data_IF_691768855722
#
_entry.id   IF_691768855722
#
_cell.length_a   1.000
_cell.length_b   1.000
_cell.length_c   1.000
_cell.angle_alpha   90.00
_cell.angle_beta   90.00
_cell.angle_gamma   90.00
#
_symmetry.space_group_name_H-M   'P 1'
#
loop_
_entity.id
_entity.type
_entity.pdbx_description
1 polymer ?
#
# COMPACT_ATOMS: atom_id res chain seq x y z
N UNK A 1 -27.99 -15.75 -39.51
CA UNK A 1 -28.71 -16.76 -39.48
C UNK A 1 -28.63 -17.41 -37.99
N UNK A 2 -28.69 -16.70 -36.96
CA UNK A 2 -29.72 -16.95 -35.99
C UNK A 2 -29.54 -19.11 -35.95
N UNK A 3 -28.99 -19.46 -34.86
CA UNK A 3 -30.01 -20.11 -34.06
C UNK A 3 -29.65 -19.98 -32.66
N UNK A 4 -30.86 -19.73 -31.74
CA UNK A 4 -31.22 -19.96 -30.40
C UNK A 4 -31.78 -21.32 -30.52
N UNK A 5 -31.77 -22.15 -29.34
CA UNK A 5 -32.70 -21.96 -27.78
C UNK A 5 -32.37 -23.31 -27.02
N UNK A 6 -32.91 -23.03 -25.88
CA UNK A 6 -33.60 -24.72 -25.10
C UNK A 6 -32.46 -25.36 -24.34
N UNK A 7 -32.39 -25.61 -23.20
CA UNK A 7 -32.84 -25.41 -21.67
C UNK A 7 -33.99 -26.67 -21.38
N UNK A 8 -33.34 -26.69 -20.00
CA UNK A 8 -34.31 -27.83 -19.11
C UNK A 8 -33.72 -29.10 -19.00
N UNK A 9 -33.36 -29.63 -17.46
CA UNK A 9 -33.59 -30.55 -16.54
C UNK A 9 -32.80 -31.45 -15.61
N UNK A 10 -32.40 -30.47 -14.45
CA UNK A 10 -33.37 -30.68 -12.92
C UNK A 10 -33.30 -32.58 -12.19
N UNK A 11 -32.37 -32.39 -11.36
CA UNK A 11 -32.65 -33.05 -9.98
C UNK A 11 -32.09 -34.34 -9.68
N UNK A 12 -32.27 -34.39 -8.38
CA UNK A 12 -31.47 -35.35 -7.46
C UNK A 12 -29.74 -35.53 -7.09
N UNK A 13 -29.76 -35.52 -5.65
CA UNK A 13 -30.56 -35.60 -4.35
C UNK A 13 -29.49 -35.35 -3.43
N UNK A 14 -30.33 -35.22 -2.29
CA UNK A 14 -29.63 -34.73 -0.74
C UNK A 14 -29.16 -36.22 -0.61
N UNK A 15 -28.06 -35.95 0.28
CA UNK A 15 -27.54 -36.75 1.20
C UNK A 15 -27.61 -36.05 2.45
N UNK A 16 -27.81 -36.92 3.79
CA UNK A 16 -27.21 -35.93 5.17
C UNK A 16 -25.71 -36.34 5.94
N UNK A 17 -25.29 -35.22 6.20
CA UNK A 17 -24.36 -35.50 7.65
C UNK A 17 -24.01 -33.89 7.61
N UNK A 18 -24.25 -32.91 8.45
CA UNK A 18 -23.67 -32.71 9.91
C UNK A 18 -22.46 -32.35 9.84
N UNK A 19 -22.52 -30.98 10.21
CA UNK A 19 -21.21 -30.38 10.39
C UNK A 19 -21.12 -29.72 11.91
N UNK A 20 -20.20 -29.99 12.26
CA UNK A 20 -18.97 -29.53 13.49
C UNK A 20 -18.07 -28.69 12.44
N UNK A 21 -18.65 -27.32 13.12
CA UNK A 21 -17.62 -26.69 14.33
C UNK A 21 -16.41 -25.55 13.83
N UNK A 22 -16.20 -24.34 13.97
CA UNK A 22 -15.59 -23.53 13.00
C UNK A 22 -14.71 -22.23 13.68
N UNK A 23 -13.55 -21.41 12.90
CA UNK A 23 -13.10 -20.37 13.60
C UNK A 23 -12.74 -19.47 12.25
N UNK A 24 -12.50 -17.84 12.84
CA UNK A 24 -12.28 -15.95 12.46
C UNK A 24 -11.20 -15.78 11.74
N UNK A 25 -11.43 -14.85 11.16
CA UNK A 25 -10.85 -13.87 9.56
C UNK A 25 -10.53 -12.22 10.53
N UNK A 26 -9.48 -11.46 9.89
CA UNK A 26 -8.79 -9.93 10.32
C UNK A 26 -8.91 -9.37 9.42
N UNK A 27 -8.68 -8.03 9.95
CA UNK A 27 -9.03 -6.56 9.36
C UNK A 27 -7.94 -5.56 9.67
N UNK A 28 -7.00 -5.19 8.12
CA UNK A 28 -6.71 -3.42 7.83
C UNK A 28 -6.00 -3.43 6.80
N UNK A 29 -5.69 -2.41 6.39
CA UNK A 29 -5.34 -2.51 4.50
C UNK A 29 -3.84 -1.86 4.44
N UNK A 30 -3.52 -1.92 2.94
CA UNK A 30 -1.86 -1.55 2.44
C UNK A 30 -2.15 -0.32 2.32
N UNK A 31 -0.42 0.26 2.70
CA UNK A 31 0.24 1.39 1.56
C UNK A 31 0.68 1.16 1.04
N UNK A 32 0.49 1.14 -0.30
CA UNK A 32 1.30 0.27 -1.41
C UNK A 32 2.68 0.98 -2.46
N UNK A 33 3.32 1.92 -1.51
CA UNK A 33 3.63 2.75 -2.51
C UNK A 33 5.67 3.80 -2.60
N UNK A 34 6.20 3.52 -3.24
CA UNK A 34 7.45 4.38 -3.70
C UNK A 34 7.21 5.95 -3.06
N UNK A 35 7.89 6.27 -2.04
CA UNK A 35 8.54 7.49 -1.30
C UNK A 35 9.68 8.15 -1.73
N UNK A 36 9.32 8.76 -2.68
CA UNK A 36 10.64 9.65 -3.59
C UNK A 36 10.78 11.11 -2.18
N UNK A 37 11.83 10.68 -1.49
CA UNK A 37 12.59 12.03 -0.87
C UNK A 37 13.77 12.32 -1.05
N UNK A 38 14.10 13.20 -1.52
CA UNK A 38 15.63 13.94 -1.70
C UNK A 38 15.37 15.23 -1.89
N UNK A 39 16.61 16.02 -1.83
CA UNK A 39 16.94 17.29 -1.92
C UNK A 39 18.32 16.95 -3.22
N UNK A 40 18.46 16.02 -3.67
CA UNK A 40 19.95 15.87 -4.94
C UNK A 40 19.48 15.75 -5.61
N UNK A 41 19.13 16.75 -6.70
CA UNK A 41 19.51 17.26 -7.76
C UNK A 41 20.44 18.39 -8.02
N UNK A 42 21.41 18.05 -7.89
CA UNK A 42 22.73 18.71 -8.10
C UNK A 42 23.65 18.34 -8.32
N UNK A 43 23.87 17.36 -9.38
CA UNK A 43 25.07 17.26 -9.63
C UNK A 43 25.23 16.81 -11.43
N UNK A 44 24.99 18.13 -12.03
CA UNK A 44 25.37 18.46 -13.39
C UNK A 44 25.66 20.03 -13.90
N UNK A 45 26.78 20.50 -13.28
CA UNK A 45 27.48 21.60 -13.97
C UNK A 45 28.53 21.94 -14.61
N UNK A 46 28.52 21.94 -15.93
CA UNK A 46 30.10 22.33 -16.58
C UNK A 46 30.40 23.70 -16.39
N UNK A 47 31.38 24.12 -16.34
CA UNK A 47 32.21 25.46 -15.49
C UNK A 47 32.01 26.02 -17.20
N UNK A 48 31.70 27.30 -17.22
CA UNK A 48 32.21 28.54 -18.01
C UNK A 48 31.72 29.61 -17.80
N UNK A 49 32.23 30.76 -17.64
CA UNK A 49 31.79 32.48 -17.66
C UNK A 49 32.23 32.53 -18.60
N UNK A 50 31.08 33.71 -19.33
CA UNK A 50 31.16 35.52 -19.92
C UNK A 50 30.58 36.32 -19.43
N UNK A 51 31.13 37.63 -19.24
CA UNK A 51 30.32 38.57 -19.89
C UNK A 51 29.52 39.15 -19.18
N UNK A 52 29.19 40.41 -18.10
CA UNK A 52 28.00 41.27 -17.65
C UNK A 52 27.13 41.93 -18.85
N UNK A 53 25.77 41.40 -18.89
CA UNK A 53 25.14 41.90 -19.64
C UNK A 53 23.79 42.46 -18.28
N UNK A 54 22.81 43.12 -18.82
CA UNK A 54 21.58 43.86 -18.17
C UNK A 54 21.02 42.64 -17.03
N UNK A 55 20.88 43.55 -15.63
CA UNK A 55 20.85 42.71 -14.46
C UNK A 55 18.97 43.07 -15.24
N UNK A 56 18.26 41.75 -15.59
CA UNK A 56 16.72 41.60 -16.01
C UNK A 56 16.65 41.27 -14.25
N UNK A 57 15.41 42.47 -13.88
CA UNK A 57 15.25 41.75 -12.18
C UNK A 57 15.37 39.99 -12.32
N UNK A 58 15.70 39.34 -11.06
CA UNK A 58 15.77 38.37 -10.88
C UNK A 58 14.10 37.58 -10.58
N UNK A 59 14.40 36.60 -12.09
CA UNK A 59 12.69 35.37 -11.94
C UNK A 59 12.79 35.68 -10.32
N UNK A 60 11.68 35.37 -10.10
CA UNK A 60 11.27 35.61 -8.45
C UNK A 60 11.34 33.77 -8.26
N UNK A 61 12.29 33.66 -7.43
CA UNK A 61 12.38 32.37 -6.36
C UNK A 61 11.46 31.58 -6.82
N UNK A 62 11.18 30.33 -7.38
CA UNK A 62 10.14 29.38 -7.27
C UNK A 62 10.43 28.96 -5.95
N UNK A 63 9.27 28.96 -5.61
CA UNK A 63 8.67 28.23 -4.62
C UNK A 63 8.81 26.35 -4.03
N UNK A 64 9.05 25.56 -4.83
CA UNK A 64 9.32 24.56 -5.21
C UNK A 64 10.57 24.32 -5.61
N UNK A 65 11.69 23.93 -4.95
CA UNK A 65 13.03 23.59 -5.94
C UNK A 65 12.93 22.50 -6.46
N UNK A 66 12.38 21.49 -6.32
CA UNK A 66 11.60 20.78 -6.70
C UNK A 66 10.15 20.18 -7.39
N UNK A 67 10.05 19.74 -8.05
CA UNK A 67 8.71 19.88 -9.02
C UNK A 67 8.41 18.56 -9.21
N UNK A 68 8.57 17.27 -9.23
CA UNK A 68 8.32 15.92 -10.15
C UNK A 68 6.85 16.02 -10.03
N UNK A 69 5.86 15.38 -11.06
CA UNK A 69 4.69 14.66 -10.95
C UNK A 69 5.37 13.33 -12.16
N UNK A 70 4.36 11.88 -11.49
CA UNK A 70 4.23 10.96 -12.19
C UNK A 70 3.28 10.33 -12.87
N UNK A 71 3.00 9.24 -13.51
CA UNK A 71 2.37 8.24 -13.68
C UNK A 71 2.74 7.23 -13.89
N UNK A 72 2.27 6.01 -13.55
CA UNK A 72 2.71 4.54 -13.22
C UNK A 72 1.72 3.42 -13.59
N UNK A 73 2.40 2.56 -13.98
CA UNK A 73 1.56 1.19 -14.56
C UNK A 73 2.31 0.21 -14.14
N UNK A 74 2.22 -0.54 -12.49
CA UNK A 74 2.93 -1.67 -12.77
C UNK A 74 1.93 -3.02 -12.53
N UNK A 75 1.95 -4.11 -13.22
CA UNK A 75 1.44 -5.34 -13.13
C UNK A 75 2.02 -6.23 -11.49
N UNK A 76 1.56 -6.95 -11.23
CA UNK A 76 1.65 -7.94 -10.13
C UNK A 76 1.15 -9.28 -10.45
N UNK A 77 1.64 -9.96 -10.70
CA UNK A 77 1.55 -11.89 -11.11
C UNK A 77 0.75 -12.37 -9.87
N UNK A 78 1.31 -12.61 -8.18
CA UNK A 78 1.04 -12.97 -7.57
C UNK A 78 0.92 -12.29 -6.35
N UNK A 79 -0.30 -10.82 -6.63
CA UNK A 79 -0.85 -10.66 -5.06
C UNK A 79 -1.84 -11.03 -4.24
N UNK A 80 -1.73 -11.20 -3.25
CA UNK A 80 -2.43 -11.69 -2.36
C UNK A 80 -3.32 -10.30 -1.40
N UNK A 81 -4.69 -10.73 -0.78
CA UNK A 81 -5.23 -10.05 0.21
C UNK A 81 -5.26 -10.92 1.34
N UNK A 82 -5.65 -10.27 2.37
CA UNK A 82 -6.48 -11.35 4.00
C UNK A 82 -7.57 -11.57 3.59
N UNK A 83 -7.42 -12.46 4.35
CA UNK A 83 -9.41 -13.28 4.22
C UNK A 83 -9.75 -13.42 2.95
N UNK A 84 -9.22 -13.60 1.57
CA UNK A 84 -9.64 -14.40 0.55
C UNK A 84 -8.74 -15.71 0.71
N UNK A 85 -9.29 -16.75 1.18
CA UNK A 85 -8.41 -18.40 0.33
C UNK A 85 -9.31 -18.48 -0.88
N UNK A 86 -8.38 -18.48 -1.91
CA UNK A 86 -8.63 -19.30 -3.52
C UNK A 86 -8.10 -21.29 -2.76
N UNK A 87 -7.66 -21.48 -1.67
CA UNK A 87 -7.93 -22.78 -1.46
C UNK A 87 -8.72 -23.00 -0.48
N UNK A 88 -9.88 -22.71 0.18
CA UNK A 88 -10.48 -22.51 1.30
C UNK A 88 -11.88 -22.47 1.30
N UNK A 89 -12.92 -23.38 1.48
CA UNK A 89 -14.49 -23.76 0.75
C UNK A 89 -15.15 -23.17 2.36
N UNK A 90 -13.93 -22.48 3.51
CA UNK A 90 -14.77 -21.52 4.36
C UNK A 90 -14.76 -20.66 4.89
N UNK A 91 -14.92 -19.73 4.08
CA UNK A 91 -14.96 -17.89 4.07
C UNK A 91 -15.86 -17.64 3.31
N UNK A 92 -17.42 -16.51 2.89
CA UNK A 92 -17.72 -16.29 2.20
C UNK A 92 -16.41 -15.27 1.26
N UNK A 93 -16.10 -15.43 0.26
CA UNK A 93 -15.06 -14.56 -0.96
C UNK A 93 -14.52 -15.28 -1.48
N UNK A 94 -13.73 -16.80 -0.94
CA UNK A 94 -12.93 -17.62 -1.34
C UNK A 94 -14.15 -18.06 -2.85
N UNK A 95 -13.14 -18.50 -3.66
CA UNK A 95 -13.50 -19.72 -4.76
C UNK A 95 -13.06 -20.82 -4.12
N UNK A 96 -13.43 -21.57 -4.17
CA UNK A 96 -13.34 -22.74 -4.26
C UNK A 96 -12.30 -23.52 -4.83
N UNK A 97 -11.15 -24.01 -4.84
CA UNK A 97 -10.28 -24.86 -5.57
C UNK A 97 -9.80 -23.90 -6.50
N UNK A 98 -8.75 -22.42 -6.12
CA UNK A 98 -8.49 -21.78 -6.81
C UNK A 98 -7.31 -21.32 -6.06
N UNK A 99 -6.12 -20.49 -6.68
CA UNK A 99 -4.91 -20.08 -6.12
C UNK A 99 -5.24 -18.54 -5.01
N UNK A 100 -4.63 -18.77 -3.61
CA UNK A 100 -4.77 -18.03 -3.01
C UNK A 100 -3.72 -16.24 -3.65
N UNK A 101 -3.19 -16.59 -4.70
CA UNK A 101 -2.50 -15.31 -5.36
C UNK A 101 -3.21 -15.16 -6.60
N UNK A 102 -3.51 -13.90 -6.85
CA UNK A 102 -3.67 -13.34 -8.04
C UNK A 102 -3.06 -11.91 -8.68
N UNK A 103 -3.64 -11.87 -10.59
CA UNK A 103 -3.18 -10.72 -10.80
C UNK A 103 -3.19 -9.74 -10.07
N UNK A 104 -2.69 -8.13 -10.38
CA UNK A 104 -2.69 -6.57 -9.53
C UNK A 104 -2.16 -6.44 -10.81
N UNK A 105 -3.24 -4.76 -11.44
CA UNK A 105 -3.01 -4.01 -12.32
C UNK A 105 -3.29 -2.56 -11.38
N UNK A 106 -1.65 -2.17 -11.17
CA UNK A 106 -2.04 -0.96 -10.32
C UNK A 106 -1.54 0.06 -11.33
N UNK A 107 -2.12 1.21 -11.14
CA UNK A 107 -1.85 2.83 -12.15
C UNK A 107 -1.78 3.92 -10.67
N UNK A 108 -1.09 4.57 -10.79
CA UNK A 108 -0.39 5.59 -9.82
C UNK A 108 -0.53 7.08 -10.28
N UNK A 109 -0.73 8.10 -9.51
CA UNK A 109 0.04 9.08 -9.65
C UNK A 109 0.85 9.49 -8.48
N UNK A 110 1.84 10.21 -8.58
CA UNK A 110 2.77 10.36 -7.92
C UNK A 110 3.26 11.86 -7.73
N UNK A 111 3.46 12.55 -7.00
CA UNK A 111 3.95 14.22 -6.85
C UNK A 111 5.05 14.30 -5.74
N UNK A 112 6.28 14.66 -5.88
CA UNK A 112 7.07 15.16 -4.95
C UNK A 112 7.44 16.42 -5.40
N UNK A 113 8.06 17.02 -4.40
CA UNK A 113 8.08 18.43 -4.57
C UNK A 113 9.12 18.74 -3.03
N UNK A 114 9.72 20.33 -3.12
CA UNK A 114 11.03 20.02 -2.35
C UNK A 114 11.00 22.12 -2.38
N UNK A 115 10.93 22.10 -0.96
CA UNK A 115 10.36 23.76 -0.56
C UNK A 115 11.46 24.19 0.45
N UNK A 116 11.49 25.33 0.34
CA UNK A 116 12.21 26.59 1.46
C UNK A 116 12.65 25.35 2.44
N UNK A 117 11.84 24.79 3.45
CA UNK A 117 11.86 24.16 4.79
C UNK A 117 11.83 22.59 5.12
N UNK A 118 11.40 22.07 3.95
CA UNK A 118 11.27 20.52 3.80
C UNK A 118 10.88 19.94 1.85
N UNK A 119 10.41 18.75 2.54
CA UNK A 119 9.88 18.25 1.28
C UNK A 119 8.45 17.51 1.04
N UNK A 120 7.50 17.53 0.31
CA UNK A 120 6.19 17.09 0.08
C UNK A 120 6.28 15.72 -0.70
N UNK A 121 5.29 14.48 -0.62
CA UNK A 121 5.04 13.08 -1.45
C UNK A 121 3.82 12.96 -1.10
N UNK A 122 2.95 12.79 -2.01
CA UNK A 122 1.82 12.78 -2.37
C UNK A 122 1.81 11.62 -3.54
N UNK A 123 1.16 10.46 -3.02
CA UNK A 123 0.50 9.48 -3.95
C UNK A 123 -0.90 8.60 -3.70
N UNK A 124 -1.51 8.58 -4.63
CA UNK A 124 -2.83 7.70 -4.55
C UNK A 124 -2.85 6.81 -6.46
N UNK A 125 -2.87 5.84 -5.55
CA UNK A 125 -3.18 4.38 -6.47
C UNK A 125 -4.88 4.33 -7.03
N UNK A 126 -4.93 3.50 -7.78
CA UNK A 126 -5.88 2.63 -8.38
C UNK A 126 -5.42 1.33 -8.77
N UNK A 127 -5.98 0.66 -8.11
CA UNK A 127 -6.08 -1.71 -8.43
C UNK A 127 -6.90 -2.10 -8.33
N UNK A 128 -6.68 -2.34 -9.80
CA UNK A 128 -7.54 -3.74 -10.47
C UNK A 128 -7.25 -5.32 -10.21
N UNK A 129 -7.86 -5.77 -9.57
CA UNK A 129 -7.14 -7.09 -8.86
C UNK A 129 -8.19 -8.44 -10.19
N UNK A 130 -7.36 -9.42 -10.34
CA UNK A 130 -8.18 -10.62 -10.53
C UNK A 130 -9.26 -10.80 -10.47
N UNK A 131 -10.05 -11.81 -11.27
CA UNK A 131 -11.13 -12.59 -10.94
C UNK A 131 -11.30 -13.47 -9.31
N UNK A 132 -10.39 -13.81 -9.16
CA UNK A 132 -9.87 -14.84 -8.01
C UNK A 132 -9.81 -14.10 -6.69
N UNK A 133 -9.72 -12.60 -6.81
CA UNK A 133 -10.67 -11.70 -5.46
C UNK A 133 -11.73 -11.05 -6.15
N UNK A 134 -12.78 -11.48 -6.19
CA UNK A 134 -13.69 -11.27 -6.73
C UNK A 134 -14.35 -10.02 -6.05
N UNK A 135 -15.09 -8.67 -6.32
CA UNK A 135 -15.59 -7.88 -5.72
C UNK A 135 -17.02 -8.44 -4.73
N UNK A 136 -16.56 -7.49 -3.87
CA UNK A 136 -17.61 -8.07 -2.84
C UNK A 136 -17.24 -9.62 -2.26
N UNK A 137 -16.58 -9.91 -2.83
CA UNK A 137 -16.33 -11.61 -2.36
C UNK A 137 -17.72 -12.34 -3.04
N UNK A 138 -18.45 -12.22 -4.45
CA UNK A 138 -19.07 -12.60 -4.75
C UNK A 138 -18.47 -13.81 -5.98
N UNK A 139 -18.53 -14.86 -5.81
CA UNK A 139 -17.68 -16.24 -6.49
C UNK A 139 -18.35 -15.47 -8.07
N UNK A 140 -17.64 -15.14 -9.18
CA UNK A 140 -17.84 -14.97 -10.63
C UNK A 140 -17.98 -13.57 -11.08
N UNK A 141 -17.71 -12.67 -9.72
CA UNK A 141 -17.96 -11.73 -10.14
C UNK A 141 -16.45 -10.91 -11.20
N UNK A 142 -16.02 -9.40 -11.43
CA UNK A 142 -15.46 -9.13 -11.71
C UNK A 142 -14.41 -9.16 -10.76
N UNK A 143 -13.32 -8.47 -10.68
CA UNK A 143 -11.93 -8.64 -9.44
C UNK A 143 -12.71 -7.44 -8.90
N UNK A 144 -12.03 -7.39 -7.77
CA UNK A 144 -12.07 -5.94 -6.93
C UNK A 144 -11.04 -4.93 -6.99
N UNK A 145 -11.61 -3.75 -6.32
CA UNK A 145 -10.81 -2.68 -6.90
C UNK A 145 -10.47 -1.93 -5.63
N UNK A 146 -9.59 -0.91 -5.54
CA UNK A 146 -9.12 -0.44 -4.35
C UNK A 146 -8.42 0.68 -4.96
N UNK A 147 -8.98 2.26 -4.37
CA UNK A 147 -8.31 3.53 -4.10
C UNK A 147 -7.09 3.65 -3.04
N UNK A 148 -6.31 3.83 -2.90
CA UNK A 148 -5.52 4.10 -1.75
C UNK A 148 -4.46 5.09 -1.93
N UNK A 149 -4.00 6.30 -1.02
CA UNK A 149 -3.48 7.27 -0.90
C UNK A 149 -2.53 7.15 -0.25
N UNK A 150 -1.16 7.46 -0.10
CA UNK A 150 -0.77 8.48 1.13
C UNK A 150 0.33 9.62 0.80
N UNK A 151 0.44 10.71 1.55
CA UNK A 151 0.75 11.79 1.60
C UNK A 151 2.00 11.55 3.03
N UNK A 152 3.27 12.74 2.34
CA UNK A 152 3.98 12.78 3.50
C UNK A 152 4.34 13.83 3.74
N UNK A 153 5.03 14.92 4.67
CA UNK A 153 5.43 15.83 4.53
C UNK A 153 6.35 15.96 5.44
N UNK A 154 7.64 16.53 5.32
CA UNK A 154 9.21 16.74 5.96
C UNK A 154 8.88 18.01 6.81
N UNK A 155 9.60 17.95 7.57
CA UNK A 155 9.88 19.83 8.01
C UNK A 155 11.48 19.97 8.64
N UNK A 156 12.52 20.28 7.72
CA UNK A 156 14.17 19.98 7.98
C UNK A 156 14.29 21.01 9.29
N UNK A 157 15.00 20.21 10.06
CA UNK A 157 15.42 21.14 11.51
C UNK A 157 16.32 22.24 11.11
N UNK A 158 17.55 21.67 10.29
CA UNK A 158 18.73 23.10 9.62
C UNK A 158 18.10 24.00 9.02
N UNK A 159 16.98 23.37 8.03
CA UNK A 159 15.76 24.36 7.46
C UNK A 159 15.64 25.62 8.40
N UNK A 160 14.85 25.17 9.29
CA UNK A 160 14.13 25.77 10.02
C UNK A 160 14.61 26.68 10.68
N UNK A 161 15.57 25.92 12.04
CA UNK A 161 16.99 26.80 12.81
C UNK A 161 17.62 27.73 12.08
N UNK A 162 17.87 27.66 10.39
CA UNK A 162 18.71 28.25 9.56
C UNK A 162 20.49 27.54 10.78
N UNK A 163 21.32 26.08 10.48
CA UNK A 163 21.96 25.63 11.23
C UNK A 163 22.32 25.06 10.76
N UNK A 164 23.51 24.21 11.18
CA UNK A 164 23.60 23.14 10.47
C UNK A 164 24.18 21.90 12.25
N UNK A 165 23.07 22.30 12.99
CA UNK A 165 23.49 21.63 14.12
C UNK A 165 22.81 20.13 13.94
N UNK A 166 22.12 19.80 13.12
CA UNK A 166 21.31 18.25 12.90
C UNK A 166 22.01 17.62 11.90
N UNK A 167 23.37 18.01 11.48
CA UNK A 167 24.25 17.55 10.44
C UNK A 167 25.32 16.98 11.46
N UNK A 168 26.33 16.06 10.79
CA UNK A 168 27.42 14.98 11.30
C UNK A 168 27.63 14.13 9.97
N UNK A 169 28.96 13.57 9.67
CA UNK A 169 29.62 12.88 8.72
C UNK A 169 28.68 12.04 8.14
N UNK A 170 27.53 11.03 8.92
CA UNK A 170 26.55 10.00 8.76
C UNK A 170 25.23 10.64 8.71
N UNK A 171 24.88 11.83 9.11
CA UNK A 171 23.54 12.57 8.90
C UNK A 171 23.47 14.00 8.38
N UNK A 172 23.13 13.69 7.08
CA UNK A 172 22.88 14.95 6.36
C UNK A 172 21.96 16.03 7.23
N UNK A 173 20.83 15.70 7.59
CA UNK A 173 19.61 16.27 8.10
C UNK A 173 18.79 15.67 9.22
N UNK A 174 17.95 16.22 10.15
CA UNK A 174 16.57 15.24 11.11
C UNK A 174 15.83 16.65 10.38
N UNK A 175 14.40 15.57 10.28
CA UNK A 175 13.23 16.31 9.97
C UNK A 175 12.42 15.81 11.08
N UNK A 176 11.46 17.04 10.80
CA UNK A 176 9.38 16.33 11.53
C UNK A 176 9.00 15.94 10.25
N UNK A 177 8.69 14.54 10.14
CA UNK A 177 7.78 13.99 9.33
C UNK A 177 6.84 13.68 10.10
N UNK A 178 5.65 14.56 8.94
CA UNK A 178 4.06 14.15 9.35
C UNK A 178 3.19 13.38 7.83
N UNK A 179 2.33 12.45 8.08
CA UNK A 179 1.83 11.98 6.86
C UNK A 179 0.70 11.58 7.50
N UNK A 180 -0.23 10.81 6.17
CA UNK A 180 -1.05 9.96 6.33
C UNK A 180 -1.37 8.93 5.30
N UNK A 181 -2.05 8.45 5.64
CA UNK A 181 -2.61 6.86 4.36
C UNK A 181 -4.27 6.88 4.43
N UNK A 182 -4.39 6.87 3.28
CA UNK A 182 -6.14 6.15 3.74
C UNK A 182 -6.57 5.36 1.80
N UNK A 183 -7.46 4.05 2.57
CA UNK A 183 -7.87 3.15 1.27
C UNK A 183 -9.18 3.04 1.09
N UNK A 184 -9.80 2.94 -0.04
CA UNK A 184 -10.79 2.04 0.18
C UNK A 184 -10.71 0.58 -0.64
N UNK A 185 -11.58 -0.40 -0.62
CA UNK A 185 -11.23 -1.72 -1.34
C UNK A 185 -12.74 -2.28 -1.04
N UNK A 186 -13.19 -2.16 -2.73
CA UNK A 186 -14.55 -3.27 -2.56
C UNK A 186 -14.51 -4.67 -2.55
N UNK A 187 -13.16 -5.70 -1.54
CA UNK A 187 -13.45 -6.73 -1.73
C UNK A 187 -14.45 -7.77 -0.66
N UNK A 188 -14.34 -8.56 -0.07
CA UNK A 188 -14.77 -9.73 0.62
C UNK A 188 -14.91 -8.52 1.69
N UNK A 189 -13.71 -8.28 2.43
CA UNK A 189 -13.48 -7.07 3.11
C UNK A 189 -14.29 -6.17 3.82
N UNK A 190 -13.90 -5.02 2.54
CA UNK A 190 -14.47 -4.06 2.16
C UNK A 190 -13.92 -2.87 3.11
N UNK A 191 -12.61 -3.02 2.90
CA UNK A 191 -12.05 -2.22 4.26
C UNK A 191 -11.75 -0.37 3.91
N UNK A 192 -12.34 0.33 4.08
CA UNK A 192 -11.59 1.41 4.65
C UNK A 192 -10.73 2.02 5.83
N UNK A 193 -9.76 2.34 5.38
CA UNK A 193 -8.56 2.86 6.19
C UNK A 193 -8.42 4.56 6.02
N UNK A 194 -8.03 4.77 7.23
CA UNK A 194 -7.70 6.25 7.45
C UNK A 194 -6.27 5.91 8.60
N UNK A 195 -5.01 6.46 8.03
CA UNK A 195 -3.93 6.52 9.47
C UNK A 195 -3.44 7.82 9.16
N UNK A 196 -3.18 8.06 10.11
CA UNK A 196 -2.33 9.67 10.48
C UNK A 196 -1.15 9.44 11.54
N UNK A 197 0.04 9.37 10.80
CA UNK A 197 1.49 8.92 11.78
C UNK A 197 2.50 10.59 11.66
N UNK A 198 3.33 10.42 12.54
CA UNK A 198 4.24 11.71 12.99
C UNK A 198 5.39 11.30 13.67
N UNK A 199 6.67 11.72 13.36
CA UNK A 199 8.12 11.15 13.53
C UNK A 199 9.08 11.98 13.43
N UNK A 200 10.15 11.10 13.36
CA UNK A 200 11.82 12.23 13.21
C UNK A 200 12.28 10.92 11.73
N UNK A 201 12.79 11.55 10.63
CA UNK A 201 13.44 11.59 9.93
C UNK A 201 14.55 11.49 9.91
N UNK A 202 15.29 9.96 9.99
CA UNK A 202 16.99 11.14 9.46
C UNK A 202 17.37 10.86 8.14
N UNK A 203 17.82 11.78 7.48
CA UNK A 203 18.51 11.73 5.69
C UNK A 203 19.68 11.50 6.27
N UNK A 204 20.42 10.06 5.38
CA UNK A 204 21.76 9.88 5.51
C UNK A 204 23.09 10.58 4.65
N UNK A 205 23.84 10.61 5.29
CA UNK A 205 25.17 11.50 4.45
C UNK A 205 25.63 10.18 3.15
N UNK A 206 24.85 9.78 2.19
CA UNK A 206 24.82 9.03 1.11
C UNK A 206 24.82 9.61 -0.31
N UNK A 207 25.78 9.17 -1.62
CA UNK A 207 25.09 9.58 -2.52
C UNK A 207 24.01 10.04 -3.37
N UNK A 208 23.23 9.12 -3.12
CA UNK A 208 22.18 9.09 -3.53
C UNK A 208 20.83 9.47 -2.31
N UNK A 209 19.70 9.04 -2.19
CA UNK A 209 18.77 9.21 -0.93
C UNK A 209 18.72 7.95 0.09
N UNK A 210 18.83 8.16 1.00
CA UNK A 210 18.62 7.03 2.09
C UNK A 210 17.67 7.47 3.65
N UNK A 211 16.72 7.77 3.46
CA UNK A 211 15.83 8.08 4.87
C UNK A 211 15.54 6.84 5.67
N UNK A 212 15.65 7.33 7.06
CA UNK A 212 15.23 6.30 7.96
C UNK A 212 14.26 7.44 9.20
N UNK A 213 12.77 6.84 9.09
CA UNK A 213 11.94 7.12 10.28
C UNK A 213 11.59 7.00 10.85
N UNK A 214 11.48 7.20 12.04
CA UNK A 214 10.54 6.29 13.29
C UNK A 214 9.50 7.52 13.70
N UNK A 215 8.56 6.90 13.74
CA UNK A 215 6.94 7.65 13.66
C UNK A 215 6.30 6.94 14.66
N UNK A 216 5.07 7.51 14.98
CA UNK A 216 4.31 6.86 15.91
C UNK A 216 3.22 7.12 15.08
N UNK A 217 2.09 5.89 15.04
CA UNK A 217 0.70 6.17 14.09
C UNK A 217 -0.27 5.45 14.86
N UNK A 218 -1.10 6.43 13.89
CA UNK A 218 -2.85 6.14 14.91
C UNK A 218 -3.94 5.43 13.05
N UNK A 219 -4.15 5.03 13.73
CA UNK A 219 -5.27 4.29 12.65
C UNK A 219 -6.86 3.92 12.92
N UNK A 220 -7.20 4.38 12.09
CA UNK A 220 -8.84 4.00 11.99
C UNK A 220 -9.41 2.87 10.63
N UNK A 221 -10.79 2.39 10.98
CA UNK A 221 -10.62 1.60 10.11
C UNK A 221 -12.40 1.59 9.68
N UNK A 222 -13.17 0.89 9.27
CA UNK A 222 -14.59 0.26 8.96
C UNK A 222 -14.34 -0.76 7.76
N UNK A 223 -14.85 -2.11 8.25
CA UNK A 223 -15.21 -2.92 7.30
C UNK A 223 -16.33 -3.83 7.31
N UNK A 224 -16.95 -4.79 6.18
CA UNK A 224 -18.59 -4.89 6.34
C UNK A 224 -18.13 -6.05 7.10
N UNK A 225 -16.42 -7.35 7.14
CA UNK A 225 -16.69 -8.30 8.16
C UNK A 225 -16.95 -8.14 9.31
N UNK A 226 -16.60 -6.88 9.98
CA UNK A 226 -16.97 -6.09 11.10
C UNK A 226 -18.40 -6.00 11.30
N UNK A 227 -18.61 -5.38 10.68
CA UNK A 227 -20.00 -4.88 10.38
C UNK A 227 -20.99 -6.29 10.42
N UNK A 228 -21.09 -7.30 10.19
CA UNK A 228 -22.22 -8.73 9.82
C UNK A 228 -22.12 -9.52 11.27
N UNK A 229 -21.60 -9.06 12.35
CA UNK A 229 -22.04 -9.89 12.92
C UNK A 229 -21.72 -11.62 13.07
N UNK A 230 -21.84 -12.64 13.46
CA UNK A 230 -22.22 -14.09 13.01
C UNK A 230 -22.69 -14.13 11.62
N UNK A 231 -23.03 -13.40 10.90
CA UNK A 231 -23.54 -13.68 9.33
C UNK A 231 -22.24 -13.36 8.53
N UNK A 232 -20.94 -12.51 8.93
CA UNK A 232 -19.62 -11.97 8.20
C UNK A 232 -18.56 -13.89 8.82
N UNK A 233 -19.79 -14.48 9.62
CA UNK A 233 -18.48 -15.93 9.54
C UNK A 233 -19.44 -17.10 8.91
N UNK A 234 -19.25 -17.26 7.37
CA UNK A 234 -19.49 -18.60 7.22
C UNK A 234 -20.68 -18.71 6.47
N UNK A 235 -22.06 -17.34 6.31
CA UNK A 235 -23.12 -17.42 5.65
C UNK A 235 -22.95 -17.12 3.89
N UNK A 236 -22.73 -18.32 3.65
CA UNK A 236 -23.16 -18.06 2.16
C UNK A 236 -23.70 -16.96 1.69
N UNK A 237 -22.54 -16.61 0.55
CA UNK A 237 -23.37 -15.16 0.11
C UNK A 237 -24.84 -14.91 0.22
N UNK A 238 -24.79 -13.50 0.91
CA UNK A 238 -25.82 -12.70 1.43
C UNK A 238 -27.02 -13.08 -0.34
N UNK A 239 -27.83 -13.61 -0.59
CA UNK A 239 -28.12 -13.49 -1.18
C UNK A 239 -29.58 -12.69 -0.86
N UNK A 240 -29.42 -11.20 -1.36
CA UNK A 240 -30.45 -10.22 -1.25
C UNK A 240 -31.84 -10.60 -0.74
N UNK A 241 -31.89 -11.95 -1.80
CA UNK A 241 -33.25 -12.43 -1.56
C UNK A 241 -34.12 -13.23 -0.86
N UNK A 242 -33.05 -13.72 -0.20
CA UNK A 242 -33.68 -14.66 1.12
C UNK A 242 -32.44 -14.37 2.42
N UNK A 243 -31.11 -13.35 2.37
CA UNK A 243 -30.98 -13.58 4.04
C UNK A 243 -33.01 -12.20 4.48
N UNK A 244 -32.90 -12.14 5.37
CA UNK A 244 -34.19 -11.12 6.28
C UNK A 244 -32.94 -9.93 6.25
N UNK A 245 -33.92 -8.59 6.05
CA UNK A 245 -33.38 -7.39 6.14
C UNK A 245 -33.18 -7.42 7.54
N UNK A 246 -31.34 -6.80 7.52
CA UNK A 246 -30.86 -7.07 8.98
C UNK A 246 -29.78 -8.03 9.78
N UNK A 247 -29.64 -9.21 8.51
CA UNK A 247 -28.27 -10.41 8.76
C UNK A 247 -27.04 -9.70 8.42
N UNK A 248 -26.79 -8.45 8.13
CA UNK A 248 -25.44 -7.48 8.32
C UNK A 248 -26.47 -6.56 9.23
N UNK A 249 -26.10 -6.09 10.56
CA UNK A 249 -26.47 -5.13 11.21
C UNK A 249 -26.56 -3.91 10.91
N UNK A 250 -26.43 -3.14 9.95
CA UNK A 250 -26.20 -1.91 9.43
C UNK A 250 -27.09 -0.72 10.40
N UNK A 251 -26.36 -0.62 11.55
CA UNK A 251 -26.54 0.55 12.56
C UNK A 251 -27.08 -0.03 14.15
N UNK A 252 -27.94 -1.03 14.61
CA UNK A 252 -28.18 -1.34 15.15
C UNK A 252 -27.93 -2.47 16.50
N UNK A 253 -26.56 -2.79 16.23
CA UNK A 253 -26.02 -3.22 17.75
C UNK A 253 -24.22 -3.24 17.69
N UNK A 254 -23.42 -4.17 18.42
CA UNK A 254 -22.39 -4.07 18.53
C UNK A 254 -20.98 -4.34 17.28
N UNK A 255 -21.93 -4.36 16.21
CA UNK A 255 -21.25 -4.80 15.01
C UNK A 255 -21.19 -3.33 14.08
N UNK A 256 -20.34 -2.11 14.82
CA UNK A 256 -20.52 -0.82 13.94
C UNK A 256 -19.47 -1.14 12.72
N UNK A 257 -18.40 -2.25 12.63
CA UNK A 257 -17.38 -2.29 11.48
C UNK A 257 -16.38 -1.87 11.81
N UNK A 258 -16.50 -0.17 12.77
CA UNK A 258 -15.49 0.23 12.78
C UNK A 258 -14.35 0.16 14.04
N UNK A 259 -13.47 -0.06 13.66
CA UNK A 259 -12.18 -0.77 14.66
C UNK A 259 -11.54 1.26 14.76
N UNK A 260 -10.86 0.99 16.25
CA UNK A 260 -9.77 2.35 16.32
C UNK A 260 -8.53 1.39 16.83
N UNK A 261 -7.81 1.53 16.85
CA UNK A 261 -6.69 0.54 16.59
C UNK A 261 -5.32 1.64 17.73
N UNK A 262 -5.17 1.05 18.70
CA UNK A 262 -4.02 1.39 19.56
C UNK A 262 -2.77 2.37 18.47
N UNK A 263 -2.13 3.47 19.21
CA UNK A 263 -1.06 3.96 19.12
C UNK A 263 0.07 3.05 19.00
N UNK A 264 0.55 2.99 17.68
CA UNK A 264 1.78 2.18 17.74
C UNK A 264 3.39 2.73 17.15
N UNK A 265 4.07 2.29 17.38
CA UNK A 265 5.19 2.72 16.00
C UNK A 265 5.45 2.31 15.10
N UNK A 266 6.16 2.93 14.08
CA UNK A 266 6.80 2.58 12.94
C UNK A 266 7.90 3.26 12.28
N UNK A 267 8.68 2.42 11.63
CA UNK A 267 10.32 2.21 10.96
C UNK A 267 9.82 2.37 9.59
N UNK A 268 9.65 3.45 8.98
CA UNK A 268 10.28 3.76 7.64
C UNK A 268 10.89 3.89 6.96
N UNK A 269 11.88 2.93 5.79
CA UNK A 269 13.71 3.15 5.71
C UNK A 269 13.03 3.76 4.16
N UNK A 270 13.36 4.73 3.10
CA UNK A 270 13.46 5.38 1.75
C UNK A 270 14.97 4.92 1.29
N UNK A 271 15.07 4.19 0.52
CA UNK A 271 16.55 4.14 -0.88
C UNK A 271 15.79 4.39 -1.97
N UNK A 272 16.99 5.02 -2.27
CA UNK A 272 16.89 5.79 -4.11
C UNK A 272 18.61 6.02 -4.13
N UNK A 273 19.05 5.08 -4.81
CA UNK A 273 20.71 5.33 -5.20
C UNK A 273 20.94 4.79 -6.30
N UNK A 274 21.34 5.50 -7.32
CA UNK A 274 21.94 5.71 -8.57
C UNK A 274 23.17 4.45 -8.31
N UNK A 275 22.98 3.50 -9.31
CA UNK A 275 24.17 2.33 -8.98
C UNK A 275 25.38 2.53 -10.11
N UNK A 276 26.00 4.27 -10.17
CA UNK A 276 26.91 4.73 -10.21
C UNK A 276 28.19 3.73 -10.22
N UNK A 277 28.21 2.91 -9.82
CA UNK A 277 29.30 1.80 -9.38
C UNK A 277 29.29 1.14 -10.64
N UNK A 278 28.62 1.05 -11.75
CA UNK A 278 28.61 -0.25 -12.90
C UNK A 278 29.08 1.12 -13.90
N UNK A 279 29.01 2.29 -13.57
CA UNK A 279 29.57 3.17 -14.72
C UNK A 279 28.85 4.47 -14.92
N UNK A 280 29.09 5.87 -15.36
CA UNK A 280 28.67 7.29 -15.24
C UNK A 280 27.33 6.87 -16.59
N UNK A 281 27.40 6.13 -17.80
CA UNK A 281 26.53 6.14 -18.47
C UNK A 281 25.64 4.75 -18.36
N UNK A 282 25.46 4.49 -17.27
CA UNK A 282 24.41 3.06 -16.87
C UNK A 282 23.48 3.89 -15.98
N UNK A 283 22.17 4.06 -16.72
CA UNK A 283 20.72 4.83 -16.07
C UNK A 283 19.80 4.24 -15.04
N UNK A 284 20.94 3.04 -13.93
CA UNK A 284 20.06 2.11 -13.15
C UNK A 284 20.00 2.87 -11.98
N UNK A 285 19.01 2.75 -11.21
CA UNK A 285 18.82 3.10 -10.10
C UNK A 285 17.90 2.39 -8.97
N UNK A 286 18.90 1.94 -8.02
CA UNK A 286 18.01 0.52 -7.39
C UNK A 286 17.16 1.71 -6.09
N UNK A 287 16.07 1.05 -6.02
CA UNK A 287 15.21 1.80 -4.98
C UNK A 287 14.34 0.70 -3.84
N UNK A 288 14.29 1.34 -2.77
CA UNK A 288 13.91 0.01 -1.58
C UNK A 288 12.62 0.96 -0.67
N UNK A 289 11.44 0.37 -0.05
CA UNK A 289 10.93 1.18 1.02
C UNK A 289 10.81 0.07 1.44
N UNK A 290 10.96 0.26 3.10
CA UNK A 290 11.18 -0.89 4.03
C UNK A 290 9.83 -0.02 4.81
N UNK A 291 8.85 -0.79 5.74
CA UNK A 291 7.75 -0.16 6.68
C UNK A 291 7.54 -1.25 7.22
N UNK A 292 8.14 -1.34 8.78
CA UNK A 292 7.82 -1.91 9.73
C UNK A 292 6.77 -1.25 10.52
N UNK A 293 5.63 -1.96 10.92
CA UNK A 293 4.88 -1.10 11.42
C UNK A 293 4.47 -2.04 13.25
N UNK A 294 4.70 -1.55 14.16
CA UNK A 294 4.16 -2.48 15.39
C UNK A 294 2.78 -3.03 15.75
N UNK A 295 2.48 -3.83 16.52
CA UNK A 295 1.40 -4.29 16.83
C UNK A 295 0.46 -3.02 17.65
N UNK A 296 -0.93 -3.40 16.87
CA UNK A 296 -1.25 -2.17 17.26
C UNK A 296 -3.51 -2.74 17.63
N UNK A 297 -2.98 -3.66 18.12
CA UNK A 297 -4.23 -3.77 19.09
C UNK A 297 -5.06 -4.85 18.01
N UNK A 298 -6.25 -5.24 18.70
CA UNK A 298 -7.11 -6.18 18.30
C UNK A 298 -7.96 -6.08 16.76
N UNK A 299 -7.75 -6.50 15.38
CA UNK A 299 -8.60 -6.02 13.99
C UNK A 299 -9.56 -6.59 14.39
N UNK A 300 -10.07 -7.80 15.25
CA UNK A 300 -11.58 -8.68 15.06
C UNK A 300 -12.42 -7.02 16.75
N UNK A 301 -13.51 -7.31 16.41
CA UNK A 301 -14.21 -6.87 17.03
C UNK A 301 -14.74 -7.83 18.10
N UNK A 302 -14.87 -7.51 19.67
CA UNK A 302 -14.71 -8.17 20.45
C UNK A 302 -16.23 -9.11 20.66
N UNK A 303 -16.96 -8.37 20.08
CA UNK A 303 -18.66 -9.16 19.39
C UNK A 303 -18.20 -10.38 18.43
N UNK A 304 -17.32 -9.92 17.61
CA UNK A 304 -17.36 -10.64 16.60
C UNK A 304 -16.25 -11.67 16.84
N UNK A 305 -15.25 -11.34 17.47
CA UNK A 305 -14.53 -12.78 18.09
C UNK A 305 -15.27 -13.32 19.94
N UNK A 306 -16.29 -12.86 20.52
CA UNK A 306 -16.65 -13.76 20.98
C UNK A 306 -18.12 -14.40 20.52
N UNK A 307 -18.47 -14.15 18.94
CA UNK A 307 -19.52 -14.76 17.85
C UNK A 307 -18.75 -16.30 17.86
N UNK A 308 -17.64 -16.05 17.23
CA UNK A 308 -17.29 -16.86 16.64
C UNK A 308 -15.86 -17.95 17.28
N UNK A 309 -15.61 -17.46 18.54
CA UNK A 309 -14.74 -18.47 18.76
C UNK A 309 -15.44 -19.24 20.26
N UNK A 310 -16.52 -18.06 21.13
CA UNK A 310 -17.29 -19.25 22.15
C UNK A 310 -16.77 -18.16 23.54
N UNK A 311 -15.87 -17.10 23.62
CA UNK A 311 -15.10 -16.69 24.69
C UNK A 311 -13.90 -17.45 25.75
N UNK A 312 -13.33 -18.28 24.79
CA UNK A 312 -12.08 -18.69 25.41
C UNK A 312 -10.79 -17.77 25.69
N UNK A 313 -10.17 -17.60 27.14
CA UNK A 313 -8.80 -17.29 27.09
C UNK A 313 -7.92 -17.06 26.00
N UNK A 314 -7.73 -18.55 25.64
CA UNK A 314 -7.08 -19.06 24.07
C UNK A 314 -7.53 -18.12 23.01
N UNK A 315 -8.89 -17.81 22.42
CA UNK A 315 -8.99 -16.91 21.54
C UNK A 315 -9.23 -15.62 21.89
N UNK A 316 -9.09 -14.81 22.68
CA UNK A 316 -8.68 -13.42 23.13
C UNK A 316 -7.08 -13.29 22.61
N UNK A 317 -6.63 -14.15 23.25
CA UNK A 317 -4.84 -14.20 22.86
C UNK A 317 -4.19 -14.09 21.66
N UNK A 318 -5.52 -14.22 20.37
CA UNK A 318 -4.72 -14.56 19.18
C UNK A 318 -5.38 -13.39 18.24
N UNK A 319 -6.42 -12.40 18.91
CA UNK A 319 -6.87 -11.21 18.28
C UNK A 319 -5.92 -10.16 17.79
N UNK A 320 -4.82 -10.15 18.28
CA UNK A 320 -3.99 -9.09 18.44
C UNK A 320 -3.15 -8.64 17.36
N UNK A 321 -3.17 -7.87 16.42
CA UNK A 321 -1.98 -8.09 15.20
C UNK A 321 -0.56 -8.16 15.67
N UNK A 322 0.13 -8.31 14.73
CA UNK A 322 1.21 -8.69 14.89
C UNK A 322 2.25 -7.46 14.06
N UNK A 323 3.86 -7.75 14.33
CA UNK A 323 4.34 -6.46 13.60
C UNK A 323 4.76 -6.99 12.01
N UNK A 324 3.90 -5.91 11.64
CA UNK A 324 4.01 -5.71 10.18
C UNK A 324 4.89 -5.40 9.18
N UNK A 325 5.49 -6.24 8.07
CA UNK A 325 6.50 -6.10 7.38
C UNK A 325 6.33 -5.65 5.87
N UNK A 326 6.55 -4.37 5.50
CA UNK A 326 6.21 -4.59 4.17
C UNK A 326 7.58 -3.91 3.30
N UNK A 327 7.86 -4.53 2.30
CA UNK A 327 9.25 -4.43 1.68
C UNK A 327 8.79 -4.66 0.20
N UNK A 328 9.32 -2.99 -0.34
CA UNK A 328 9.20 -3.30 -1.92
C UNK A 328 10.72 -2.73 -2.37
N UNK A 329 10.85 -3.49 -3.12
CA UNK A 329 12.72 -3.31 -3.87
C UNK A 329 12.19 -3.50 -5.64
N UNK A 330 13.20 -2.22 -6.24
CA UNK A 330 12.59 -1.93 -7.42
C UNK A 330 14.31 -1.83 -7.70
N UNK A 331 14.39 -2.57 -8.88
CA UNK A 331 15.63 -1.82 -10.14
C UNK A 331 15.08 -0.72 -11.06
N UNK A 332 15.64 0.53 -11.57
CA UNK A 332 15.06 1.35 -12.65
C UNK A 332 15.87 1.08 -13.04
N UNK A 333 15.24 1.47 -14.80
CA UNK A 333 16.26 1.86 -15.63
C UNK A 333 15.46 3.28 -16.12
N UNK A 334 16.30 4.78 -16.89
CA UNK A 334 15.87 5.60 -17.04
C UNK A 334 15.81 5.25 -18.62
N UNK A 335 14.67 4.59 -19.71
CA UNK A 335 14.38 3.98 -20.49
C UNK A 335 14.52 4.84 -22.26
N UNK A 336 14.07 5.91 -21.35
CA UNK A 336 14.15 7.89 -22.07
C UNK A 336 15.90 8.27 -22.61
N UNK A 337 16.54 8.10 -21.35
CA UNK A 337 18.36 7.85 -21.40
C UNK A 337 19.19 7.03 -22.87
N UNK A 338 18.61 5.96 -22.80
CA UNK A 338 18.93 4.27 -23.07
C UNK A 338 18.37 4.69 -24.91
N UNK A 339 17.32 4.85 -24.49
CA UNK A 339 16.92 4.67 -26.43
C UNK A 339 16.79 6.17 -26.85
N UNK A 340 16.46 7.27 -25.88
CA UNK A 340 16.37 8.50 -27.04
C UNK A 340 17.44 9.68 -26.16
N UNK A 341 18.60 9.29 -25.81
CA UNK A 341 19.00 10.41 -24.42
C UNK A 341 18.46 11.38 -24.14
N UNK A 342 17.54 10.77 -23.86
CA UNK A 342 16.49 11.90 -22.91
C UNK A 342 16.04 12.03 -21.47
N UNK A 343 17.38 11.68 -20.87
CA UNK A 343 16.91 11.61 -19.29
C UNK A 343 15.24 11.97 -18.54
N UNK A 344 15.18 10.89 -17.61
CA UNK A 344 14.49 11.55 -16.76
C UNK A 344 12.66 11.70 -17.24
N UNK A 345 12.24 10.85 -18.43
CA UNK A 345 10.89 11.34 -19.16
C UNK A 345 10.25 9.92 -18.79
N UNK A 346 11.19 8.76 -19.24
CA UNK A 346 10.33 7.38 -18.49
C UNK A 346 11.26 6.07 -18.18
N UNK A 347 10.91 5.99 -17.46
CA UNK A 347 11.28 5.11 -16.24
C UNK A 347 10.41 3.63 -16.77
N UNK A 348 11.54 2.09 -16.95
CA UNK A 348 10.55 0.83 -16.88
C UNK A 348 11.14 -0.13 -15.63
N UNK A 349 11.03 -0.81 -14.95
CA UNK A 349 11.76 -1.69 -13.38
C UNK A 349 10.89 -2.81 -13.62
N UNK A 350 11.87 -3.77 -12.85
CA UNK A 350 11.34 -4.36 -11.98
C UNK A 350 11.69 -4.70 -10.96
N UNK A 351 10.52 -5.34 -9.88
CA UNK A 351 10.72 -5.64 -8.82
C UNK A 351 10.23 -6.80 -8.04
N UNK A 352 10.69 -6.38 -6.35
CA UNK A 352 10.18 -7.73 -5.69
C UNK A 352 9.26 -6.97 -4.56
N UNK A 353 8.30 -7.67 -4.30
CA UNK A 353 7.78 -7.32 -2.99
C UNK A 353 7.36 -8.27 -2.03
N UNK A 354 7.66 -7.92 -1.09
CA UNK A 354 7.39 -8.81 0.37
C UNK A 354 6.49 -8.22 1.29
N UNK A 355 5.45 -9.12 1.85
CA UNK A 355 4.59 -8.19 2.54
C UNK A 355 4.43 -8.83 3.86
N UNK A 356 4.77 -9.49 4.82
CA UNK A 356 4.95 -10.30 5.92
C UNK A 356 3.37 -9.74 7.28
N UNK A 357 2.65 -10.37 7.57
CA UNK A 357 1.31 -10.04 8.73
C UNK A 357 0.98 -9.02 7.59
N UNK A 358 0.56 -8.84 6.48
CA UNK A 358 -0.39 -7.99 5.39
C UNK A 358 -1.27 -7.47 6.46
N UNK A 359 -1.25 -6.18 7.10
CA UNK A 359 -2.60 -5.44 7.29
C UNK A 359 -2.38 -5.93 9.04
N UNK A 360 -0.67 -6.08 9.60
CA UNK A 360 -0.57 -6.42 10.91
C UNK A 360 -1.59 -8.40 11.45
N UNK A 361 -1.73 -8.61 10.33
CA UNK A 361 -2.55 -9.87 9.89
C UNK A 361 -1.84 -10.80 10.94
N UNK A 362 -1.50 -11.64 11.88
CA UNK A 362 -0.95 -13.05 12.30
C UNK A 362 -1.10 -14.67 11.18
N UNK A 363 -0.63 -14.23 9.81
CA UNK A 363 -0.77 -14.81 9.26
C UNK A 363 -0.28 -16.87 10.34
N UNK A 364 0.16 -17.06 11.29
CA UNK A 364 0.46 -17.93 12.29
C UNK A 364 -1.01 -18.22 13.14
N UNK A 365 -1.66 -17.46 13.22
CA UNK A 365 -3.19 -17.53 13.54
C UNK A 365 -3.73 -18.52 13.63
N UNK A 366 -3.81 -19.61 14.40
CA UNK A 366 -4.88 -21.06 13.68
C UNK A 366 -5.58 -20.49 13.47
N UNK A 367 -6.66 -19.68 13.43
CA UNK A 367 -8.01 -19.11 13.09
C UNK A 367 -7.21 -18.60 11.20
N UNK A 368 -6.59 -17.97 11.03
CA UNK A 368 -5.69 -17.76 9.47
C UNK A 368 -5.24 -18.60 8.81
N UNK A 369 -4.79 -20.01 9.47
CA UNK A 369 -4.20 -21.03 9.04
C UNK A 369 -5.33 -22.00 8.63
N UNK A 370 -6.32 -22.12 9.07
CA UNK A 370 -7.45 -22.79 8.56
C UNK A 370 -8.77 -22.31 8.09
N UNK A 371 -8.73 -20.79 8.00
CA UNK A 371 -9.79 -20.36 6.92
C UNK A 371 -9.11 -19.56 5.72
N UNK A 372 -8.09 -18.65 6.03
CA UNK A 372 -7.70 -18.11 4.94
C UNK A 372 -5.65 -18.53 4.61
N UNK A 373 -5.37 -19.83 4.52
CA UNK A 373 -4.11 -19.75 4.47
C UNK A 373 -3.34 -19.45 3.62
N UNK A 374 -2.09 -18.51 4.15
CA UNK A 374 -1.24 -17.70 3.18
C UNK A 374 -1.81 -16.61 2.54
N UNK A 375 -2.80 -16.07 3.05
CA UNK A 375 -3.47 -14.93 2.50
C UNK A 375 -2.60 -13.73 3.01
N UNK A 376 -2.58 -13.68 4.19
CA UNK A 376 -1.48 -12.37 4.98
C UNK A 376 -0.50 -12.56 4.40
N UNK A 377 0.51 -13.17 3.77
CA UNK A 377 1.98 -12.88 3.14
C UNK A 377 2.08 -12.50 1.31
N UNK A 378 1.83 -11.42 0.92
CA UNK A 378 2.49 -11.32 -0.36
C UNK A 378 4.16 -11.74 -0.15
N UNK A 379 4.29 -12.43 -1.75
CA UNK A 379 5.41 -12.47 -2.11
C UNK A 379 5.55 -12.97 -3.75
N UNK A 380 5.87 -11.22 -4.28
CA UNK A 380 5.31 -11.23 -5.94
C UNK A 380 6.82 -10.35 -6.45
N UNK A 381 6.90 -10.65 -7.93
CA UNK A 381 7.75 -10.25 -8.52
C UNK A 381 6.34 -9.11 -9.55
N UNK A 382 7.12 -8.40 -9.75
CA UNK A 382 6.28 -7.16 -10.43
C UNK A 382 7.28 -6.12 -11.72
N UNK A 383 6.50 -5.73 -12.31
CA UNK A 383 7.45 -4.98 -13.60
C UNK A 383 6.47 -4.02 -13.96
N UNK A 384 7.07 -2.65 -14.32
CA UNK A 384 6.06 -1.84 -14.38
C UNK A 384 6.92 -0.61 -15.18
N UNK A 385 6.21 0.51 -15.46
CA UNK A 385 6.89 1.73 -16.18
C UNK A 385 6.44 2.81 -15.63
N UNK A 386 7.26 3.68 -15.52
CA UNK A 386 6.73 5.51 -15.40
C UNK A 386 7.01 6.38 -15.99
N UNK A 387 5.97 7.55 -16.10
CA UNK A 387 6.42 8.57 -16.85
C UNK A 387 6.24 10.21 -16.50
N UNK A 388 7.29 10.55 -16.27
CA UNK A 388 7.39 11.71 -15.61
C UNK A 388 7.14 13.26 -16.56
N UNK A 389 6.09 13.96 -15.77
CA UNK A 389 5.85 15.14 -16.41
C UNK A 389 6.88 16.41 -15.84
N UNK A 390 7.98 16.58 -17.34
CA UNK A 390 8.76 17.15 -17.34
C UNK A 390 7.83 18.30 -17.27
N UNK A 391 7.66 19.16 -15.53
CA UNK A 391 7.27 20.59 -15.64
C UNK A 391 8.60 21.08 -16.15
N UNK A 392 8.32 22.08 -16.94
CA UNK A 392 9.65 23.07 -17.28
C UNK A 392 10.13 23.89 -16.96
N UNK A 393 11.11 23.43 -15.47
CA UNK A 393 12.51 23.92 -15.31
C UNK A 393 12.92 25.22 -16.30
N UNK A 394 12.28 26.84 -16.10
CA UNK A 394 13.22 27.36 -17.33
C UNK A 394 14.38 27.22 -17.59
N UNK A 395 14.97 26.65 -18.55
CA UNK A 395 16.31 26.86 -18.91
C UNK A 395 16.99 27.48 -18.03
N UNK A 396 18.09 28.24 -17.47
CA UNK A 396 18.54 29.22 -16.89
C UNK A 396 19.20 29.74 -18.46
N UNK A 397 18.79 31.49 -18.35
CA UNK A 397 19.25 31.62 -19.53
C UNK A 397 20.39 31.85 -19.83
N UNK A 398 20.81 31.64 -20.81
CA UNK A 398 22.62 30.94 -21.25
C UNK A 398 23.79 32.06 -21.05
#
# INVERSE_FOLDING_TARGET
MKLRSILLASAAALGPMSYAAAGDVPTSMPADVPIYLSTDVLNYLPTKAPAAMPIKAPAPTPFFLVNDTSISYTYYGRATNPGLPGSSNTVPGGIAGTSDTFARNLMSIDHFDIWQYGANFIHAEFDQYGDKDPAMGIPGAQGSREFFAVARSTFGLNEISHSKAFSNPFIKNVSIEIGGNAGVQDEFLDEHTTVGMIGLQFALNLPGTVNIALMAEKEYTRNTFDSCGNAGFGVVVVNPFTTPPGACNFGLGPYSGNRVFDVTWRVETFVNEPLTFLGPNVPLTFQNILNLIGPKGTGISGANLAAACGITAACLANAETKVEVFEDMRLTLDTSKVFWDKPGIWDTYIGYRYWYNKFGTDHNAPLFSQIAPGSSIESTVYAGMTYHFKNGLVTPPA
#
